data_IF_238710523763
#
_entry.id   IF_238710523763
#
_cell.length_a   1.000
_cell.length_b   1.000
_cell.length_c   1.000
_cell.angle_alpha   90.00
_cell.angle_beta   90.00
_cell.angle_gamma   90.00
#
_symmetry.space_group_name_H-M   'P 1'
#
loop_
_entity.id
_entity.type
_entity.pdbx_description
1 polymer ?
#
# COMPACT_ATOMS: atom_id res chain seq x y z
N UNK A 1 -14.69 38.83 -56.46
CA UNK A 1 -14.26 37.28 -55.82
C UNK A 1 -12.89 38.35 -55.18
N UNK A 2 -13.07 38.88 -53.89
CA UNK A 2 -12.10 40.24 -53.67
C UNK A 2 -11.07 39.07 -52.85
N UNK A 3 -9.89 39.20 -52.80
CA UNK A 3 -8.61 39.01 -52.00
C UNK A 3 -8.74 39.72 -50.43
N UNK A 4 -8.37 39.24 -49.63
CA UNK A 4 -7.80 40.22 -48.53
C UNK A 4 -6.34 40.28 -48.76
N UNK A 5 -6.04 41.55 -48.24
CA UNK A 5 -4.24 41.56 -48.34
C UNK A 5 -4.07 41.99 -46.74
N UNK A 6 -3.32 41.40 -46.35
CA UNK A 6 -1.82 42.17 -45.37
C UNK A 6 -2.28 42.72 -44.14
N UNK A 7 -1.32 42.96 -43.02
CA UNK A 7 0.00 43.45 -43.02
C UNK A 7 0.95 42.22 -42.32
N UNK A 8 2.31 42.29 -42.05
CA UNK A 8 3.55 41.66 -41.28
C UNK A 8 4.04 43.04 -40.16
N UNK A 9 4.59 41.80 -39.37
CA UNK A 9 5.79 42.49 -38.69
C UNK A 9 5.54 41.67 -37.06
N UNK A 10 6.37 42.01 -35.91
CA UNK A 10 7.66 42.06 -36.39
C UNK A 10 8.29 41.09 -34.52
N UNK A 11 9.31 40.78 -34.66
CA UNK A 11 10.04 41.39 -34.21
C UNK A 11 10.43 41.43 -32.49
N UNK A 12 11.24 40.60 -32.16
CA UNK A 12 11.10 40.22 -30.21
C UNK A 12 11.67 39.36 -29.44
N UNK A 13 13.27 39.16 -29.74
CA UNK A 13 13.78 38.53 -28.82
C UNK A 13 14.40 39.51 -27.59
N UNK A 14 14.36 39.44 -26.33
CA UNK A 14 15.46 38.74 -25.66
C UNK A 14 14.96 38.42 -23.94
N UNK A 15 15.98 38.31 -23.49
CA UNK A 15 17.13 37.85 -22.63
C UNK A 15 17.58 36.52 -22.42
N UNK A 16 18.77 36.22 -22.00
CA UNK A 16 19.24 34.93 -21.08
C UNK A 16 19.61 35.94 -19.97
N UNK A 17 19.66 35.37 -18.58
CA UNK A 17 20.84 35.86 -17.82
C UNK A 17 21.98 34.83 -17.64
N UNK A 18 23.11 34.95 -17.97
CA UNK A 18 24.00 34.06 -16.90
C UNK A 18 24.47 34.82 -15.91
N UNK A 19 25.20 34.46 -14.94
CA UNK A 19 26.34 34.78 -14.03
C UNK A 19 25.74 33.88 -12.65
N UNK A 20 26.54 33.14 -11.94
CA UNK A 20 27.55 32.44 -12.01
C UNK A 20 28.31 32.27 -10.18
N UNK A 21 29.35 31.34 -10.20
CA UNK A 21 30.53 31.24 -9.95
C UNK A 21 30.31 30.29 -8.51
N UNK A 22 31.20 29.41 -8.61
CA UNK A 22 31.14 28.69 -7.45
C UNK A 22 31.92 27.41 -7.33
N UNK A 23 33.32 27.28 -8.32
CA UNK A 23 34.33 26.34 -8.44
C UNK A 23 35.07 26.40 -6.95
N UNK A 24 35.24 24.95 -6.97
CA UNK A 24 36.63 23.93 -6.90
C UNK A 24 37.02 23.78 -5.63
N UNK A 25 37.12 22.02 -6.06
CA UNK A 25 38.81 21.62 -4.40
C UNK A 25 37.75 21.65 -3.13
N UNK A 26 38.33 20.24 -2.51
CA UNK A 26 39.51 19.30 -2.74
C UNK A 26 39.37 18.40 -1.45
N UNK A 27 39.33 16.68 -1.57
CA UNK A 27 40.09 16.00 -1.14
C UNK A 27 41.21 16.67 0.30
N UNK A 28 41.27 15.16 1.04
CA UNK A 28 42.29 15.06 2.39
C UNK A 28 41.43 14.71 3.15
N UNK A 29 41.37 13.58 4.02
CA UNK A 29 42.99 12.59 3.37
C UNK A 29 43.41 12.43 5.23
N UNK A 30 42.97 11.78 6.29
CA UNK A 30 44.09 11.27 7.41
C UNK A 30 42.92 11.03 8.66
N UNK A 31 43.42 9.96 9.45
CA UNK A 31 44.49 8.99 9.75
C UNK A 31 44.26 8.41 11.12
N UNK A 32 44.50 7.06 10.76
CA UNK A 32 44.50 6.31 11.62
C UNK A 32 45.53 5.98 12.89
N UNK A 33 45.26 5.82 14.29
CA UNK A 33 46.34 5.24 15.14
C UNK A 33 45.56 4.68 16.35
N UNK A 34 45.62 3.53 17.14
CA UNK A 34 46.45 2.45 17.07
C UNK A 34 46.31 2.28 18.28
N UNK A 35 46.08 1.15 18.79
CA UNK A 35 47.00 -0.01 20.01
C UNK A 35 46.98 0.62 21.30
N UNK A 36 47.42 -0.52 22.49
CA UNK A 36 47.79 -0.63 23.58
C UNK A 36 46.31 -0.21 24.95
N UNK A 37 46.50 -1.57 25.75
CA UNK A 37 45.92 -2.20 26.49
C UNK A 37 46.15 -1.37 27.84
N UNK A 38 45.22 -2.06 29.17
CA UNK A 38 46.12 -1.53 30.40
C UNK A 38 44.78 -1.89 31.52
N UNK A 39 44.24 -2.83 32.00
CA UNK A 39 43.99 -3.00 33.17
C UNK A 39 44.42 -1.97 34.37
N UNK A 40 44.42 -2.26 35.68
CA UNK A 40 42.75 -2.15 36.34
C UNK A 40 42.54 -0.83 37.45
N UNK A 41 41.41 -1.28 38.11
CA UNK A 41 40.73 -0.79 39.82
C UNK A 41 39.88 0.43 39.10
N UNK A 42 38.50 0.42 40.09
CA UNK A 42 38.04 -0.73 40.98
C UNK A 42 36.85 0.18 41.85
N UNK A 43 35.93 -0.49 42.77
CA UNK A 43 35.30 0.51 43.60
C UNK A 43 33.60 0.43 43.69
N UNK A 44 33.06 -0.28 43.63
CA UNK A 44 31.58 0.01 44.28
C UNK A 44 30.14 0.77 44.35
N UNK A 45 29.37 0.56 44.10
CA UNK A 45 28.17 1.27 44.49
C UNK A 45 26.81 1.00 43.94
N UNK A 46 25.88 -0.01 44.25
CA UNK A 46 24.56 0.04 44.40
C UNK A 46 23.64 0.04 43.71
N UNK A 47 23.08 -0.94 42.66
CA UNK A 47 21.35 -0.33 42.42
C UNK A 47 20.74 -1.65 42.62
N UNK A 48 19.48 -1.87 42.73
CA UNK A 48 18.98 -3.40 43.73
C UNK A 48 17.78 -3.78 42.57
N UNK A 49 17.97 -5.06 42.71
CA UNK A 49 17.40 -6.43 41.76
C UNK A 49 16.08 -5.77 41.05
N UNK A 50 15.73 -5.76 40.03
CA UNK A 50 14.65 -6.45 39.25
C UNK A 50 15.02 -6.53 37.88
N UNK A 51 15.22 -7.42 37.07
CA UNK A 51 14.70 -7.84 35.63
C UNK A 51 15.12 -9.51 35.33
N UNK A 52 13.85 -9.71 35.31
CA UNK A 52 13.67 -11.33 35.15
C UNK A 52 14.05 -11.70 33.66
N UNK A 53 14.76 -13.17 34.41
CA UNK A 53 14.54 -14.47 33.45
C UNK A 53 14.75 -14.90 31.98
N UNK A 54 14.84 -13.97 31.04
CA UNK A 54 14.70 -13.93 29.86
C UNK A 54 16.22 -13.83 29.23
N UNK A 55 17.10 -13.30 29.19
CA UNK A 55 18.15 -12.98 28.58
C UNK A 55 19.17 -14.63 29.04
N UNK A 56 18.82 -15.21 29.89
CA UNK A 56 20.12 -15.68 29.88
C UNK A 56 19.72 -17.87 29.00
N UNK A 57 18.60 -17.81 28.63
CA UNK A 57 18.00 -18.96 28.21
C UNK A 57 18.68 -19.18 26.59
N UNK A 58 18.99 -17.88 25.99
CA UNK A 58 20.06 -18.03 24.65
C UNK A 58 21.60 -18.14 24.30
N UNK A 59 22.26 -18.30 25.61
CA UNK A 59 23.51 -18.07 25.41
C UNK A 59 24.24 -19.75 25.86
N UNK A 60 22.81 -20.81 26.22
CA UNK A 60 23.00 -22.31 26.62
C UNK A 60 23.53 -23.50 25.66
N UNK A 61 22.29 -22.80 24.43
CA UNK A 61 22.21 -24.12 23.37
C UNK A 61 23.36 -24.09 22.51
N UNK A 62 24.27 -23.10 22.44
CA UNK A 62 24.92 -23.56 21.36
C UNK A 62 26.34 -24.45 21.47
N UNK A 63 26.36 -25.43 22.65
CA UNK A 63 27.40 -25.99 22.72
C UNK A 63 26.77 -27.48 23.34
N UNK A 64 26.68 -28.60 22.42
CA UNK A 64 27.12 -29.70 22.76
C UNK A 64 26.19 -30.49 21.64
N UNK A 65 27.28 -31.19 20.82
CA UNK A 65 26.92 -31.90 19.41
C UNK A 65 26.53 -33.56 19.91
N UNK A 66 26.19 -34.05 18.87
CA UNK A 66 25.28 -35.40 18.66
C UNK A 66 26.34 -36.43 19.49
N UNK A 67 25.84 -37.48 19.64
CA UNK A 67 25.31 -39.09 18.98
C UNK A 67 24.09 -39.59 19.50
N UNK A 68 23.02 -40.20 18.65
CA UNK A 68 22.42 -41.37 18.93
C UNK A 68 20.92 -41.94 19.66
N UNK A 69 19.79 -42.61 19.05
CA UNK A 69 19.64 -43.49 19.80
C UNK A 69 17.94 -43.02 19.96
N UNK A 70 17.21 -43.91 19.90
CA UNK A 70 15.55 -43.82 20.47
C UNK A 70 14.60 -44.01 21.38
N UNK A 71 14.12 -42.68 21.91
CA UNK A 71 13.22 -42.71 23.06
C UNK A 71 11.92 -41.88 22.86
N UNK A 72 10.61 -42.24 22.49
CA UNK A 72 9.48 -41.49 22.78
C UNK A 72 9.78 -40.75 24.17
N UNK A 73 9.52 -39.08 24.43
CA UNK A 73 9.35 -38.18 25.16
C UNK A 73 8.64 -37.49 24.87
N UNK A 74 7.16 -37.43 25.49
CA UNK A 74 6.25 -36.83 25.25
C UNK A 74 6.75 -35.25 25.67
N UNK A 75 6.79 -34.51 25.31
CA UNK A 75 7.11 -32.76 26.01
C UNK A 75 5.56 -32.20 25.60
N UNK A 76 5.14 -31.35 26.43
CA UNK A 76 3.63 -31.02 26.58
C UNK A 76 3.61 -29.73 25.71
N UNK A 77 2.27 -30.01 24.93
CA UNK A 77 2.13 -28.83 23.76
C UNK A 77 2.27 -27.60 23.90
N UNK A 78 3.08 -27.22 23.12
CA UNK A 78 3.03 -25.73 23.35
C UNK A 78 1.38 -25.07 22.70
N UNK A 79 1.05 -24.12 23.34
CA UNK A 79 -0.52 -24.17 22.77
C UNK A 79 -1.02 -23.68 21.46
N UNK A 80 -2.00 -24.24 20.91
CA UNK A 80 -2.39 -24.75 19.38
C UNK A 80 -2.31 -23.47 18.99
N UNK A 81 -1.45 -23.44 18.11
CA UNK A 81 -1.29 -22.07 17.09
C UNK A 81 -2.57 -22.48 16.20
N UNK A 82 -3.62 -21.45 16.19
CA UNK A 82 -5.10 -21.96 15.11
C UNK A 82 -4.66 -22.48 13.59
N UNK A 83 -5.44 -23.70 13.74
CA UNK A 83 -4.98 -24.15 12.35
C UNK A 83 -4.11 -23.63 11.36
N UNK A 84 -3.28 -23.61 11.09
CA UNK A 84 -2.49 -22.80 10.21
C UNK A 84 -2.68 -23.59 8.72
N UNK A 85 -3.19 -23.00 7.76
CA UNK A 85 -3.10 -24.20 6.45
C UNK A 85 -1.51 -24.92 5.96
N UNK A 86 -1.02 -25.75 5.44
CA UNK A 86 0.23 -26.47 5.26
C UNK A 86 0.77 -25.62 4.21
N UNK A 87 2.07 -24.92 3.81
CA UNK A 87 2.83 -24.05 2.91
C UNK A 87 2.94 -24.98 2.15
N UNK A 88 2.30 -24.33 0.56
CA UNK A 88 2.18 -25.11 -0.21
C UNK A 88 3.76 -24.79 -0.76
N UNK A 89 4.00 -25.55 -2.11
CA UNK A 89 5.60 -25.93 -2.53
C UNK A 89 5.19 -25.33 -3.94
N UNK A 90 4.22 -24.84 -4.37
CA UNK A 90 4.12 -23.82 -5.82
C UNK A 90 2.94 -23.27 -5.61
N UNK A 91 3.19 -22.06 -6.81
CA UNK A 91 2.18 -21.19 -7.20
C UNK A 91 0.76 -22.42 -7.99
N UNK A 92 -0.67 -21.55 -7.44
CA UNK A 92 -2.33 -22.52 -8.43
C UNK A 92 -1.26 -22.25 -9.60
N UNK A 93 -1.88 -23.13 -10.81
CA UNK A 93 -1.94 -23.46 -11.79
C UNK A 93 -2.29 -22.03 -12.40
N UNK A 94 -1.40 -21.97 -13.78
CA UNK A 94 -2.47 -20.59 -14.45
C UNK A 94 -3.29 -20.84 -14.81
N UNK A 95 -4.04 -21.86 -15.02
CA UNK A 95 -5.53 -22.46 -15.66
C UNK A 95 -6.67 -22.57 -14.02
N UNK A 96 -5.71 -22.26 -12.95
CA UNK A 96 -6.63 -22.42 -11.64
C UNK A 96 -7.13 -20.85 -11.24
N UNK A 97 -6.37 -20.25 -11.86
CA UNK A 97 -6.53 -18.54 -11.71
C UNK A 97 -7.11 -18.05 -11.83
N UNK A 98 -8.51 -17.22 -11.02
CA UNK A 98 -9.59 -16.89 -11.38
C UNK A 98 -10.13 -15.46 -10.91
N UNK A 99 -11.34 -14.59 -10.99
CA UNK A 99 -12.02 -13.68 -10.21
C UNK A 99 -13.23 -14.47 -9.86
N UNK A 100 -13.58 -14.44 -8.49
CA UNK A 100 -14.52 -14.32 -7.49
C UNK A 100 -15.73 -13.27 -7.28
N UNK A 101 -16.52 -13.45 -7.56
CA UNK A 101 -17.43 -12.25 -7.27
C UNK A 101 -17.11 -10.82 -6.20
N UNK A 102 -16.75 -11.78 -4.93
CA UNK A 102 -16.16 -10.76 -3.97
C UNK A 102 -15.30 -10.09 -4.51
N UNK A 103 -14.19 -10.83 -5.04
CA UNK A 103 -13.07 -10.46 -5.33
C UNK A 103 -12.90 -9.25 -6.53
N UNK A 104 -13.71 -9.17 -7.77
CA UNK A 104 -14.39 -8.50 -8.21
C UNK A 104 -14.35 -6.89 -7.82
N UNK A 105 -15.80 -7.23 -6.88
CA UNK A 105 -16.43 -5.85 -6.10
C UNK A 105 -15.27 -5.78 -5.34
N UNK A 106 -14.25 -5.96 -4.66
CA UNK A 106 -12.97 -5.48 -3.62
C UNK A 106 -12.20 -4.76 -4.71
N UNK A 107 -11.86 -5.23 -5.75
CA UNK A 107 -11.04 -4.36 -6.71
C UNK A 107 -11.22 -3.70 -7.62
N UNK A 108 -12.59 -3.31 -7.26
CA UNK A 108 -13.40 -2.30 -8.80
C UNK A 108 -13.60 -1.18 -7.72
N UNK A 109 -14.61 -1.84 -6.24
CA UNK A 109 -14.77 -1.08 -5.82
C UNK A 109 -14.64 -0.42 -4.21
N UNK A 110 -13.74 -1.66 -3.83
CA UNK A 110 -13.39 -1.70 -2.46
C UNK A 110 -14.75 -2.12 -1.39
N UNK A 111 -14.16 -2.87 -0.12
CA UNK A 111 -15.06 -3.62 0.72
C UNK A 111 -16.26 -1.99 1.71
N UNK A 112 -16.37 -1.09 1.45
CA UNK A 112 -16.60 0.24 1.90
C UNK A 112 -15.69 0.54 3.07
N UNK A 113 -14.70 0.64 3.32
CA UNK A 113 -13.17 0.93 3.97
C UNK A 113 -11.97 1.27 3.34
N UNK A 114 -11.07 1.05 3.67
CA UNK A 114 -9.42 1.11 3.47
C UNK A 114 -8.76 0.42 2.47
N UNK A 115 -9.48 -0.80 2.19
CA UNK A 115 -9.07 -1.65 1.22
C UNK A 115 -10.19 -1.92 0.19
N UNK A 116 -9.01 -2.51 -1.33
CA UNK A 116 -9.59 -2.56 -2.83
C UNK A 116 -10.18 -0.89 -3.18
N UNK A 117 -10.78 -0.91 -4.26
CA UNK A 117 -11.71 0.32 -4.68
C UNK A 117 -10.42 1.01 -5.83
N UNK A 118 -9.88 0.20 -7.17
CA UNK A 118 -9.19 0.71 -8.04
C UNK A 118 -9.60 1.29 -9.18
N UNK A 119 -10.86 0.84 -9.02
CA UNK A 119 -11.82 1.82 -10.35
C UNK A 119 -11.80 3.23 -10.58
N UNK A 120 -11.38 3.83 -11.52
CA UNK A 120 -11.53 5.53 -11.42
C UNK A 120 -12.72 6.24 -11.11
N UNK A 121 -12.73 7.00 -9.93
CA UNK A 121 -13.23 8.00 -9.59
C UNK A 121 -13.60 7.39 -7.82
N UNK A 122 -13.31 6.13 -7.53
CA UNK A 122 -13.50 5.68 -6.04
C UNK A 122 -12.89 7.02 -4.82
N UNK A 123 -11.64 7.99 -5.30
CA UNK A 123 -11.46 9.03 -4.39
C UNK A 123 -11.16 8.30 -3.08
N UNK A 124 -10.34 6.56 -3.27
CA UNK A 124 -10.09 6.75 -2.07
C UNK A 124 -8.62 7.32 -1.59
N UNK A 125 -8.39 7.42 -0.44
CA UNK A 125 -7.44 8.43 0.21
C UNK A 125 -5.85 7.63 -0.12
N UNK A 126 -4.89 8.06 -0.36
CA UNK A 126 -3.73 7.61 -0.62
C UNK A 126 -3.26 6.40 -1.46
N UNK A 127 -4.86 6.48 -2.54
CA UNK A 127 -4.46 5.34 -2.77
C UNK A 127 -4.80 5.81 -4.45
N UNK A 128 -3.62 4.86 -5.41
CA UNK A 128 -4.08 5.13 -6.75
C UNK A 128 -5.20 3.91 -7.04
N UNK A 129 -5.79 4.28 -9.06
CA UNK A 129 -6.96 4.19 -9.47
C UNK A 129 -6.08 3.44 -10.90
N UNK A 130 -6.54 2.64 -11.40
CA UNK A 130 -6.71 2.01 -12.61
C UNK A 130 -7.01 3.56 -13.92
N UNK A 131 -6.70 3.79 -15.27
CA UNK A 131 -6.88 4.54 -16.05
C UNK A 131 -8.39 4.56 -15.96
N UNK A 132 -9.06 5.83 -16.15
CA UNK A 132 -10.71 6.25 -16.38
C UNK A 132 -11.02 5.76 -17.87
N UNK A 133 -10.55 5.29 -18.58
CA UNK A 133 -10.39 5.09 -20.02
C UNK A 133 -10.78 3.24 -19.91
N UNK A 134 -10.24 2.76 -18.59
CA UNK A 134 -10.37 1.42 -18.09
C UNK A 134 -11.38 1.04 -17.81
N UNK A 135 -12.31 0.21 -18.41
CA UNK A 135 -13.90 -0.34 -17.71
C UNK A 135 -13.66 -1.77 -16.86
N UNK A 136 -14.60 -1.70 -15.74
CA UNK A 136 -14.48 -3.24 -15.27
C UNK A 136 -13.55 -4.52 -15.64
N UNK A 137 -14.15 -4.65 -17.05
CA UNK A 137 -13.93 -6.18 -17.90
C UNK A 137 -12.34 -6.18 -17.96
N UNK A 138 -11.75 -4.53 -18.65
CA UNK A 138 -10.66 -4.45 -19.00
C UNK A 138 -9.52 -4.43 -17.54
N UNK A 139 -9.68 -3.89 -16.00
CA UNK A 139 -9.33 -4.32 -15.02
C UNK A 139 -9.14 -5.26 -14.52
N UNK A 140 -10.39 -6.45 -14.83
CA UNK A 140 -10.11 -7.54 -14.63
C UNK A 140 -9.08 -8.50 -15.34
N UNK A 141 -9.48 -8.19 -16.75
CA UNK A 141 -8.63 -8.83 -17.60
C UNK A 141 -7.01 -8.40 -17.58
N UNK A 142 -6.68 -7.34 -17.30
CA UNK A 142 -5.33 -6.79 -16.86
C UNK A 142 -4.84 -7.54 -15.66
N UNK A 143 -5.82 -7.73 -14.92
CA UNK A 143 -4.96 -8.46 -13.35
C UNK A 143 -4.79 -9.95 -13.53
N UNK A 144 -5.78 -10.19 -14.70
CA UNK A 144 -5.54 -11.92 -15.05
C UNK A 144 -4.30 -12.19 -15.86
N UNK A 145 -4.13 -11.34 -16.61
CA UNK A 145 -2.92 -11.16 -17.90
C UNK A 145 -1.45 -11.36 -17.26
N UNK A 146 -1.77 -10.25 -16.13
CA UNK A 146 -0.37 -10.02 -15.41
C UNK A 146 0.28 -11.74 -14.44
N UNK A 147 -0.65 -12.38 -14.15
CA UNK A 147 -0.40 -13.70 -13.50
C UNK A 147 0.39 -14.75 -14.87
N UNK A 148 0.11 -14.63 -15.91
CA UNK A 148 0.02 -15.37 -17.01
C UNK A 148 1.46 -15.00 -17.10
N UNK A 149 2.16 -14.03 -17.35
CA UNK A 149 3.16 -13.14 -18.05
C UNK A 149 4.33 -13.75 -17.03
N UNK A 150 4.41 -14.60 -15.84
CA UNK A 150 5.79 -15.21 -15.67
C UNK A 150 5.21 -15.56 -14.42
N UNK A 151 6.77 -16.36 -13.40
CA UNK A 151 6.39 -16.49 -12.06
C UNK A 151 6.14 -15.70 -11.38
N UNK A 152 5.55 -15.88 -10.26
CA UNK A 152 5.22 -14.95 -9.04
C UNK A 152 6.47 -14.04 -8.77
N UNK A 153 6.03 -12.94 -8.57
CA UNK A 153 7.31 -11.76 -7.70
C UNK A 153 7.74 -11.96 -6.42
N UNK A 154 6.87 -12.24 -5.85
CA UNK A 154 6.79 -12.76 -4.20
C UNK A 154 6.01 -13.86 -4.13
N UNK A 155 6.31 -15.08 -2.84
CA UNK A 155 5.42 -15.69 -2.24
C UNK A 155 6.62 -17.33 -1.94
N UNK A 156 5.46 -17.94 -1.51
CA UNK A 156 4.36 -18.14 -0.38
C UNK A 156 4.74 -16.86 0.54
N UNK A 157 3.29 -16.79 1.08
CA UNK A 157 3.49 -15.83 2.43
C UNK A 157 2.18 -15.73 2.97
N UNK A 158 1.84 -15.58 4.31
CA UNK A 158 0.76 -15.75 4.50
C UNK A 158 -0.39 -14.38 4.77
N UNK A 159 -1.45 -14.56 4.07
CA UNK A 159 -2.59 -13.23 4.14
C UNK A 159 -3.86 -14.07 5.04
N UNK A 160 -5.03 -13.26 4.57
CA UNK A 160 -6.30 -13.28 4.78
C UNK A 160 -7.11 -13.40 3.61
N UNK A 161 -8.17 -14.13 3.42
CA UNK A 161 -8.85 -14.70 2.68
C UNK A 161 -10.12 -13.44 2.91
N UNK A 162 -10.84 -13.68 2.16
CA UNK A 162 -12.17 -12.78 2.21
C UNK A 162 -12.76 -12.65 3.67
N UNK A 163 -12.85 -13.55 4.05
CA UNK A 163 -13.59 -14.14 5.31
C UNK A 163 -12.33 -13.94 6.66
N UNK A 164 -11.16 -13.07 6.56
CA UNK A 164 -10.56 -13.31 7.33
C UNK A 164 -9.85 -14.48 7.86
N UNK A 165 -9.68 -15.17 7.00
CA UNK A 165 -8.80 -16.86 7.78
C UNK A 165 -7.18 -16.78 7.22
N UNK A 166 -6.92 -17.25 7.63
CA UNK A 166 -5.40 -17.49 7.27
C UNK A 166 -5.49 -17.85 5.47
N UNK A 167 -4.74 -17.59 4.76
CA UNK A 167 -4.23 -17.95 3.87
C UNK A 167 -3.11 -17.66 2.94
N UNK A 168 -2.51 -18.46 2.39
CA UNK A 168 -1.41 -18.54 1.37
C UNK A 168 -1.16 -17.43 0.02
N UNK A 169 -0.09 -16.89 -0.05
CA UNK A 169 -0.35 -15.78 -1.58
C UNK A 169 0.76 -15.67 -2.13
N UNK A 170 0.72 -14.63 -3.39
CA UNK A 170 1.72 -14.85 -4.58
C UNK A 170 1.11 -13.19 -4.80
N UNK A 171 2.44 -12.75 -4.96
CA UNK A 171 2.07 -11.57 -5.60
C UNK A 171 2.71 -12.00 -7.44
N UNK A 172 2.19 -11.33 -8.19
CA UNK A 172 2.72 -10.62 -9.90
C UNK A 172 2.64 -9.46 -9.91
N UNK A 173 4.08 -9.08 -10.63
CA UNK A 173 3.68 -7.58 -11.43
C UNK A 173 4.03 -8.11 -12.34
N UNK A 174 3.40 -7.04 -13.82
CA UNK A 174 3.64 -7.23 -15.10
C UNK A 174 3.29 -5.41 -15.41
N UNK A 175 3.05 -5.40 -16.81
CA UNK A 175 2.49 -4.31 -17.66
C UNK A 175 1.74 -4.94 -18.56
N UNK A 176 0.62 -3.77 -18.50
CA UNK A 176 -0.78 -3.91 -19.42
C UNK A 176 -0.70 -2.47 -20.06
N UNK A 177 -0.63 -2.17 -21.38
CA UNK A 177 -0.89 -1.09 -21.76
C UNK A 177 -0.10 0.19 -21.27
N UNK A 178 0.88 -0.26 -21.20
CA UNK A 178 2.20 0.80 -20.29
C UNK A 178 1.38 1.36 -18.97
N UNK A 179 0.60 0.09 -17.86
CA UNK A 179 0.51 0.51 -16.78
C UNK A 179 1.43 -0.42 -16.33
N UNK A 180 2.03 -0.60 -15.21
CA UNK A 180 1.76 -1.78 -14.28
C UNK A 180 1.32 -1.77 -13.20
N UNK A 181 1.25 -3.29 -13.12
CA UNK A 181 -0.46 -3.86 -12.40
C UNK A 181 -0.19 -4.70 -11.59
N UNK A 182 -0.02 -4.73 -10.14
CA UNK A 182 -0.04 -5.74 -9.09
C UNK A 182 -1.18 -6.35 -8.96
N UNK A 183 -0.92 -8.06 -8.94
CA UNK A 183 -1.90 -9.02 -8.27
C UNK A 183 -1.00 -9.45 -7.57
N UNK A 184 -2.31 -9.79 -6.40
CA UNK A 184 -2.11 -10.92 -5.48
C UNK A 184 -2.93 -12.58 -5.87
N UNK A 185 -2.56 -13.25 -5.93
CA UNK A 185 -3.10 -14.72 -6.05
C UNK A 185 -3.04 -15.84 -4.55
N UNK A 186 -4.17 -15.66 -3.83
CA UNK A 186 -4.56 -16.98 -2.66
C UNK A 186 -4.19 -17.97 -3.12
N UNK A 187 -3.55 -19.23 -2.84
CA UNK A 187 -3.17 -20.50 -3.23
C UNK A 187 -4.14 -21.14 -3.25
N UNK A 188 -5.58 -21.00 -3.51
CA UNK A 188 -6.50 -21.48 -4.01
C UNK A 188 -6.76 -21.11 -5.11
N UNK A 189 -6.05 -19.99 -5.63
CA UNK A 189 -6.23 -19.54 -7.25
C UNK A 189 -7.29 -18.14 -7.12
N UNK A 190 -7.56 -17.56 -6.65
CA UNK A 190 -8.26 -16.69 -6.41
C UNK A 190 -7.55 -15.69 -6.10
N UNK A 191 -7.86 -14.14 -7.36
CA UNK A 191 -7.00 -13.38 -7.31
C UNK A 191 -7.67 -12.36 -5.83
N UNK A 192 -6.98 -12.18 -5.21
CA UNK A 192 -7.59 -11.17 -4.51
C UNK A 192 -7.63 -9.50 -4.02
N UNK A 193 -6.88 -9.07 -4.68
CA UNK A 193 -6.26 -7.72 -5.00
C UNK A 193 -5.89 -7.50 -6.41
N UNK A 194 -5.82 -6.40 -6.79
CA UNK A 194 -5.11 -6.02 -8.05
C UNK A 194 -5.37 -4.35 -8.19
N UNK A 195 -4.03 -3.89 -8.63
CA UNK A 195 -4.02 -1.86 -8.33
C UNK A 195 -2.94 -2.12 -9.25
N UNK A 196 -2.79 -0.25 -9.49
CA UNK A 196 -2.01 0.08 -10.72
C UNK A 196 -0.84 0.94 -9.34
N UNK A 197 0.23 0.11 -9.16
CA UNK A 197 1.33 0.71 -8.21
C UNK A 197 2.23 1.78 -8.19
N UNK A 198 2.13 2.07 -9.69
CA UNK A 198 3.17 3.16 -9.83
C UNK A 198 2.09 4.20 -10.56
N UNK A 199 2.23 5.65 -10.04
CA UNK A 199 1.17 6.65 -9.79
C UNK A 199 1.73 7.79 -11.27
N UNK A 200 2.71 7.20 -11.57
CA UNK A 200 3.24 7.71 -12.87
C UNK A 200 3.25 7.64 -14.39
N UNK A 201 2.70 5.87 -14.24
CA UNK A 201 2.57 5.35 -15.34
C UNK A 201 0.99 5.96 -16.00
N UNK A 202 1.16 6.03 -17.05
CA UNK A 202 0.13 6.78 -18.06
C UNK A 202 -1.65 6.59 -17.70
N UNK A 203 -2.27 7.74 -17.48
CA UNK A 203 -3.60 7.58 -16.73
C UNK A 203 -3.83 6.70 -15.55
N UNK A 204 -2.63 6.25 -14.87
CA UNK A 204 -3.32 6.05 -13.47
C UNK A 204 -3.08 7.79 -12.78
N UNK A 205 -4.44 7.64 -12.11
CA UNK A 205 -4.75 8.45 -11.06
C UNK A 205 -4.44 8.33 -9.49
N UNK A 206 -3.67 8.94 -9.01
CA UNK A 206 -3.57 9.50 -7.76
C UNK A 206 -4.58 10.31 -6.62
N UNK A 207 -4.60 9.52 -6.04
CA UNK A 207 -5.29 10.64 -5.06
C UNK A 207 -4.89 10.88 -3.44
N UNK A 208 -5.22 12.18 -3.33
CA UNK A 208 -4.25 12.97 -1.91
C UNK A 208 -4.85 12.40 -0.90
N UNK A 209 -4.29 12.59 0.28
CA UNK A 209 -4.29 12.41 1.32
C UNK A 209 -5.66 12.95 1.99
N UNK A 210 -6.43 12.09 2.63
CA UNK A 210 -7.64 12.63 3.47
C UNK A 210 -7.16 14.09 4.18
N UNK A 211 -8.45 14.99 4.11
CA UNK A 211 -7.79 15.74 5.42
C UNK A 211 -7.67 15.00 6.93
N UNK A 212 -6.37 15.54 7.55
CA UNK A 212 -6.30 15.31 9.11
C UNK A 212 -6.29 16.24 9.73
N UNK A 213 -6.95 16.56 10.88
CA UNK A 213 -7.81 16.16 11.42
C UNK A 213 -9.33 15.92 10.50
N UNK A 214 -9.79 14.90 10.40
CA UNK A 214 -11.16 14.69 10.13
C UNK A 214 -12.18 15.76 10.04
N UNK A 215 -12.95 16.08 9.17
CA UNK A 215 -13.54 17.08 9.12
C UNK A 215 -14.95 16.85 10.34
N UNK A 216 -15.76 17.52 10.84
CA UNK A 216 -16.54 17.58 12.01
C UNK A 216 -17.51 16.61 11.27
N UNK A 217 -18.02 15.24 12.04
CA UNK A 217 -19.01 14.21 11.59
C UNK A 217 -18.90 13.56 10.50
N UNK A 218 -17.31 13.64 9.85
CA UNK A 218 -16.67 12.15 9.19
C UNK A 218 -16.02 11.27 10.39
N UNK A 219 -16.14 10.00 10.60
CA UNK A 219 -15.45 9.04 11.02
C UNK A 219 -14.60 8.92 10.85
N UNK A 220 -12.89 8.44 11.68
CA UNK A 220 -11.62 7.87 11.53
C UNK A 220 -11.46 6.34 10.48
N UNK A 221 -12.65 5.99 10.73
CA UNK A 221 -12.98 4.61 10.07
C UNK A 221 -12.83 4.91 8.94
N UNK A 222 -13.94 5.62 8.48
CA UNK A 222 -14.26 5.63 6.98
C UNK A 222 -13.84 7.06 6.46
N UNK A 223 -12.86 7.41 5.84
CA UNK A 223 -12.43 8.26 5.48
C UNK A 223 -13.50 9.03 3.92
N UNK A 224 -13.82 10.26 4.18
CA UNK A 224 -14.29 10.85 2.82
C UNK A 224 -13.81 10.38 1.79
N UNK A 225 -14.35 10.72 0.21
CA UNK A 225 -14.24 10.25 -1.30
C UNK A 225 -13.68 11.25 -1.71
N UNK A 226 -12.44 11.72 -2.19
CA UNK A 226 -11.63 12.54 -3.36
C UNK A 226 -12.79 12.41 -4.68
N UNK A 227 -12.95 13.65 -4.83
CA UNK A 227 -13.45 14.17 -6.00
C UNK A 227 -12.48 14.34 -7.08
N UNK A 228 -11.75 13.54 -7.72
CA UNK A 228 -10.64 13.81 -8.61
C UNK A 228 -10.80 14.55 -9.59
N UNK A 229 -10.39 15.29 -10.18
CA UNK A 229 -10.66 16.23 -11.21
C UNK A 229 -10.14 15.48 -12.64
N UNK A 230 -8.95 14.64 -12.71
CA UNK A 230 -9.21 13.72 -13.95
C UNK A 230 -10.36 12.46 -14.18
N UNK A 231 -10.97 12.56 -13.66
CA UNK A 231 -12.36 11.46 -13.68
C UNK A 231 -13.53 12.73 -13.55
N UNK A 232 -13.44 13.89 -13.77
CA UNK A 232 -14.38 15.18 -13.78
C UNK A 232 -14.79 15.34 -12.55
N UNK A 233 -14.08 14.85 -11.62
CA UNK A 233 -14.21 15.61 -9.97
C UNK A 233 -13.88 16.88 -10.06
N UNK A 234 -14.51 17.63 -8.54
CA UNK A 234 -14.14 19.20 -8.32
C UNK A 234 -13.17 19.52 -7.34
N UNK A 235 -12.56 18.25 -7.04
CA UNK A 235 -11.08 18.49 -6.57
C UNK A 235 -11.70 18.56 -4.56
N UNK A 236 -12.87 18.19 -4.57
CA UNK A 236 -13.24 18.03 -3.00
C UNK A 236 -13.49 16.83 -2.31
N UNK A 237 -13.46 16.50 -1.26
CA UNK A 237 -13.57 15.47 -0.11
C UNK A 237 -15.34 15.79 0.33
N UNK A 238 -15.49 14.31 0.27
CA UNK A 238 -17.12 14.34 0.19
C UNK A 238 -17.40 12.76 1.16
N UNK A 239 -18.13 12.73 2.47
CA UNK A 239 -18.56 12.11 3.14
C UNK A 239 -20.04 11.85 3.18
N UNK A 240 -20.38 10.58 3.01
CA UNK A 240 -21.87 10.52 3.41
C UNK A 240 -21.85 9.10 4.19
N UNK A 241 -23.27 9.53 5.14
CA UNK A 241 -22.91 8.49 5.93
C UNK A 241 -24.17 8.80 7.56
N UNK A 242 -24.49 7.81 8.28
CA UNK A 242 -25.11 7.83 9.50
C UNK A 242 -24.83 8.85 10.62
N UNK A 243 -25.22 9.35 10.88
CA UNK A 243 -24.61 10.52 12.38
C UNK A 243 -25.88 10.57 13.15
N UNK A 244 -26.21 10.04 14.43
CA UNK A 244 -27.54 9.51 15.09
C UNK A 244 -28.31 9.39 14.27
N UNK A 245 -29.81 9.70 14.31
CA UNK A 245 -30.73 9.34 13.33
C UNK A 245 -30.63 9.69 12.12
N UNK A 246 -29.74 10.51 11.72
CA UNK A 246 -29.78 10.95 10.33
C UNK A 246 -28.62 10.51 9.31
N UNK A 247 -29.22 10.74 7.84
CA UNK A 247 -27.89 10.54 7.04
C UNK A 247 -27.69 12.31 6.77
N UNK A 248 -26.29 12.16 6.94
CA UNK A 248 -25.16 13.09 6.44
C UNK A 248 -24.57 13.51 5.12
N UNK A 249 -24.49 14.73 4.48
CA UNK A 249 -23.33 14.70 3.66
C UNK A 249 -22.55 16.01 3.89
N UNK A 250 -21.22 15.28 4.30
CA UNK A 250 -19.91 16.23 4.76
C UNK A 250 -18.96 16.71 3.45
N UNK A 251 -18.82 17.68 2.85
CA UNK A 251 -18.30 18.03 1.89
C UNK A 251 -16.83 19.15 2.42
N UNK A 252 -15.75 18.97 1.92
CA UNK A 252 -14.51 19.60 2.13
C UNK A 252 -14.11 20.23 0.65
N UNK A 253 -14.50 21.60 0.36
CA UNK A 253 -13.46 21.92 -0.74
C UNK A 253 -12.12 22.17 -0.92
N UNK A 254 -11.71 22.01 -2.32
CA UNK A 254 -10.17 22.38 -2.40
C UNK A 254 -9.86 23.59 -1.51
N UNK A 255 -10.26 24.44 -0.92
CA UNK A 255 -10.09 25.75 -0.29
C UNK A 255 -10.36 25.39 1.14
N UNK A 256 -10.62 24.38 1.52
CA UNK A 256 -11.15 23.59 3.13
C UNK A 256 -12.02 23.90 3.59
N UNK A 257 -13.04 24.46 3.14
CA UNK A 257 -14.80 25.15 3.26
C UNK A 257 -15.02 23.80 3.63
N UNK A 258 -15.86 23.61 5.09
CA UNK A 258 -16.64 22.31 4.99
C UNK A 258 -18.02 22.56 5.21
N UNK A 259 -18.80 21.67 4.11
CA UNK A 259 -20.38 22.07 4.59
C UNK A 259 -20.70 20.75 4.81
N UNK A 260 -21.80 20.69 5.71
CA UNK A 260 -22.52 19.50 6.33
C UNK A 260 -24.32 19.91 6.02
N UNK A 261 -24.97 18.81 4.88
CA UNK A 261 -26.05 19.05 4.65
C UNK A 261 -26.52 17.59 4.99
N UNK A 262 -28.05 17.71 5.70
CA UNK A 262 -28.48 16.54 5.93
C UNK A 262 -29.41 15.94 5.52
N UNK A 263 -29.16 14.50 4.29
CA UNK A 263 -29.95 13.86 3.44
C UNK A 263 -30.97 12.99 3.98
N UNK A 264 -31.29 12.92 5.44
CA UNK A 264 -32.71 12.42 5.37
C UNK A 264 -32.26 11.65 6.95
N UNK A 265 -33.31 10.69 7.36
CA UNK A 265 -33.65 9.83 8.35
C UNK A 265 -32.68 8.76 7.89
N UNK A 266 -32.09 8.09 9.02
CA UNK A 266 -31.48 7.54 9.44
C UNK A 266 -32.16 6.27 10.03
N UNK A 267 -32.35 5.20 9.36
CA UNK A 267 -33.33 3.75 10.09
C UNK A 267 -31.83 3.04 10.39
N UNK A 268 -31.30 2.76 11.79
CA UNK A 268 -30.55 1.28 11.86
C UNK A 268 -31.73 -0.18 11.52
N UNK A 269 -31.07 -0.57 10.67
CA UNK A 269 -32.12 -1.68 10.77
C UNK A 269 -31.95 -2.77 11.18
#
# INVERSE_FOLDING_TARGET
>A
MAKPKTPPGGGGNPPNPHGGNGGNSGNGGNGGNGGGGGRPHGSSGGVPHNVSSAQNTVAQQAQQGRPGGPGQGNTPGRPNQPNQPGRPNQPPGANDIHHSDTSREHILHGDGGRQGGHLAGTGFSKKTEFPADWDESKILDAAHQVTQQGPPSKGPYLTKDANGNPAWAYDYTGRVDGVEVKTTVLANGEIRTAYPPNGNDPGVITNPSAPNPAPKGVPQSDPPRYSHPDVGGDGSWTWEGPKGNKIIRVVQDAQGNVTTTVLGDYKKR
#
